data_IF_680426485289
#
_entry.id   IF_680426485289
#
_cell.length_a   1.000
_cell.length_b   1.000
_cell.length_c   1.000
_cell.angle_alpha   90.00
_cell.angle_beta   90.00
_cell.angle_gamma   90.00
#
_symmetry.space_group_name_H-M   'P 1'
#
loop_
_entity.id
_entity.type
_entity.pdbx_description
1 polymer ?
#
# COMPACT_ATOMS: atom_id res chain seq x y z
N UNK A 1 6.81 -11.40 -38.68
CA UNK A 1 5.01 -12.37 -38.23
C UNK A 1 5.56 -12.89 -37.39
N UNK A 2 4.88 -12.17 -36.49
CA UNK A 2 5.17 -12.96 -35.07
C UNK A 2 3.63 -13.21 -35.14
N UNK A 3 3.06 -14.59 -35.08
CA UNK A 3 2.04 -14.92 -34.79
C UNK A 3 1.75 -14.68 -33.41
N UNK A 4 1.30 -14.11 -32.26
CA UNK A 4 0.50 -13.49 -30.87
C UNK A 4 0.54 -15.41 -30.55
N UNK A 5 0.46 -16.00 -29.91
CA UNK A 5 0.26 -17.03 -29.04
C UNK A 5 -0.88 -16.85 -28.20
N UNK A 6 -2.13 -16.98 -28.75
CA UNK A 6 -3.03 -17.22 -28.09
C UNK A 6 -2.96 -17.96 -26.83
N UNK A 7 -2.22 -17.17 -25.49
CA UNK A 7 -2.51 -18.33 -24.46
C UNK A 7 -3.93 -18.84 -24.46
N UNK A 8 -4.49 -20.12 -24.11
CA UNK A 8 -5.84 -20.40 -24.06
C UNK A 8 -6.14 -19.73 -22.16
N UNK A 9 -6.71 -18.64 -21.88
CA UNK A 9 -7.46 -18.22 -20.95
C UNK A 9 -8.52 -18.91 -20.38
N UNK A 10 -8.14 -19.19 -19.53
CA UNK A 10 -9.68 -20.45 -18.51
C UNK A 10 -9.86 -19.11 -17.88
N UNK A 11 -11.40 -19.17 -17.89
CA UNK A 11 -11.96 -18.37 -17.09
C UNK A 11 -12.80 -19.40 -15.96
N UNK A 12 -12.41 -19.85 -14.77
CA UNK A 12 -12.80 -20.13 -13.62
C UNK A 12 -14.15 -19.36 -12.78
N UNK A 13 -15.18 -19.93 -12.41
CA UNK A 13 -16.20 -18.87 -12.13
C UNK A 13 -16.65 -20.00 -11.08
N UNK A 14 -16.66 -19.48 -9.57
CA UNK A 14 -17.35 -19.84 -8.24
C UNK A 14 -18.37 -19.37 -7.93
N UNK A 15 -19.22 -19.96 -7.40
CA UNK A 15 -20.02 -19.10 -6.78
C UNK A 15 -19.97 -18.72 -4.94
N UNK A 16 -18.78 -19.52 -4.27
CA UNK A 16 -18.30 -19.21 -3.36
C UNK A 16 -18.62 -20.43 -2.36
N UNK A 17 -19.63 -21.39 -2.74
CA UNK A 17 -20.18 -22.76 -2.43
C UNK A 17 -18.61 -23.33 -3.26
N UNK A 18 -18.45 -24.82 -2.90
CA UNK A 18 -17.66 -25.16 -3.28
C UNK A 18 -17.65 -26.14 -4.44
N UNK A 19 -18.28 -25.37 -5.52
CA UNK A 19 -18.67 -25.73 -7.07
C UNK A 19 -17.92 -24.94 -7.66
N UNK A 20 -16.98 -25.26 -8.37
CA UNK A 20 -16.72 -24.28 -9.55
C UNK A 20 -16.91 -24.99 -11.19
N UNK A 21 -17.14 -24.31 -11.91
CA UNK A 21 -17.80 -23.93 -13.25
C UNK A 21 -16.48 -25.05 -13.99
N UNK A 22 -16.68 -25.66 -15.14
CA UNK A 22 -15.84 -25.94 -16.13
C UNK A 22 -15.33 -24.96 -16.40
N UNK A 23 -13.70 -24.91 -16.45
CA UNK A 23 -13.02 -24.26 -17.34
C UNK A 23 -13.51 -24.11 -18.68
N UNK A 24 -13.39 -22.64 -19.45
CA UNK A 24 -13.78 -22.37 -21.06
C UNK A 24 -12.17 -21.69 -21.81
N UNK A 25 -12.21 -22.24 -22.66
CA UNK A 25 -11.77 -21.06 -23.83
C UNK A 25 -12.01 -19.60 -23.42
N UNK A 26 -11.40 -18.33 -23.27
CA UNK A 26 -11.69 -16.97 -23.34
C UNK A 26 -10.78 -16.17 -24.09
N UNK A 27 -10.57 -15.69 -24.92
CA UNK A 27 -9.98 -14.37 -25.23
C UNK A 27 -9.57 -13.32 -24.22
N UNK A 28 -8.56 -13.51 -23.65
CA UNK A 28 -7.83 -12.59 -22.73
C UNK A 28 -6.42 -12.33 -23.01
N UNK A 29 -5.65 -10.99 -22.54
CA UNK A 29 -4.61 -10.85 -22.79
C UNK A 29 -3.18 -11.40 -21.90
N UNK A 30 -2.45 -11.70 -22.02
CA UNK A 30 -1.35 -12.05 -20.86
C UNK A 30 -1.46 -11.35 -19.69
N UNK A 31 -2.27 -12.30 -18.38
CA UNK A 31 -2.29 -12.03 -17.24
C UNK A 31 -3.20 -12.56 -16.72
N UNK A 32 -3.84 -11.94 -15.30
CA UNK A 32 -4.46 -12.65 -14.75
C UNK A 32 -5.75 -11.64 -14.63
N UNK A 33 -7.17 -12.06 -14.68
CA UNK A 33 -8.35 -11.11 -14.12
C UNK A 33 -9.05 -11.56 -13.16
N UNK A 34 -9.28 -10.46 -11.66
CA UNK A 34 -10.62 -11.37 -10.80
C UNK A 34 -11.33 -10.33 -11.09
N UNK A 35 -12.89 -10.98 -11.45
CA UNK A 35 -13.52 -10.41 -11.32
C UNK A 35 -14.85 -10.90 -9.96
N UNK A 36 -15.08 -10.32 -9.24
CA UNK A 36 -15.91 -10.05 -8.15
C UNK A 36 -17.07 -9.53 -8.20
N UNK A 37 -18.43 -10.18 -7.85
CA UNK A 37 -19.44 -9.69 -7.73
C UNK A 37 -20.32 -10.02 -6.63
N UNK A 38 -21.35 -9.25 -6.65
CA UNK A 38 -22.54 -9.39 -5.30
C UNK A 38 -21.88 -9.42 -3.87
N UNK A 39 -20.09 -8.94 -3.54
CA UNK A 39 -19.61 -9.51 -1.87
C UNK A 39 -20.45 -9.73 -1.02
N UNK A 40 -20.28 -10.30 -0.59
CA UNK A 40 -20.79 -11.15 0.17
C UNK A 40 -22.01 -11.68 0.37
N UNK A 41 -22.52 -11.71 -0.92
CA UNK A 41 -23.95 -12.55 -1.30
C UNK A 41 -24.30 -13.65 -0.34
N UNK A 42 -23.05 -14.94 -0.29
CA UNK A 42 -23.46 -16.08 0.82
C UNK A 42 -23.10 -15.68 1.78
N UNK A 43 -22.85 -14.60 2.36
CA UNK A 43 -22.79 -14.22 3.92
C UNK A 43 -23.08 -13.05 3.94
N UNK A 44 -24.58 -13.18 4.21
CA UNK A 44 -25.43 -11.61 5.02
C UNK A 44 -25.31 -10.88 5.93
N UNK A 45 -24.47 -11.93 6.94
CA UNK A 45 -24.10 -11.28 7.91
C UNK A 45 -23.26 -10.76 7.95
N UNK A 46 -22.05 -10.67 7.06
CA UNK A 46 -20.91 -9.82 6.89
C UNK A 46 -21.34 -9.33 5.82
N UNK A 47 -22.48 -9.12 5.25
CA UNK A 47 -22.68 -7.93 4.23
C UNK A 47 -23.59 -6.69 4.85
N UNK A 48 -24.10 -7.36 6.03
CA UNK A 48 -24.77 -6.29 7.25
C UNK A 48 -23.30 -4.84 7.44
N UNK A 49 -21.97 -5.18 7.63
CA UNK A 49 -20.89 -4.46 8.26
C UNK A 49 -20.48 -3.29 7.17
N UNK A 50 -21.07 -3.37 6.11
CA UNK A 50 -20.61 -2.53 4.84
C UNK A 50 -21.38 -1.30 4.91
N UNK A 51 -20.19 -0.43 4.85
CA UNK A 51 -20.18 1.08 5.34
C UNK A 51 -20.95 1.38 3.94
N UNK A 52 -20.77 3.12 3.64
CA UNK A 52 -21.50 3.52 2.16
C UNK A 52 -20.43 3.13 1.74
N UNK A 53 -20.81 3.15 -0.02
CA UNK A 53 -20.18 2.70 -0.63
C UNK A 53 -18.49 4.13 -1.07
N UNK A 54 -18.58 5.45 -0.28
CA UNK A 54 -17.46 6.22 -0.40
C UNK A 54 -16.41 5.97 0.73
N UNK A 55 -17.30 5.20 2.26
CA UNK A 55 -16.58 4.56 3.14
C UNK A 55 -15.81 3.28 2.55
N UNK A 56 -16.37 2.35 1.94
CA UNK A 56 -15.75 1.10 1.51
C UNK A 56 -14.30 1.79 0.16
N UNK A 57 -15.05 2.38 -0.54
CA UNK A 57 -14.05 2.92 -1.00
C UNK A 57 -12.51 3.77 -0.91
N UNK A 58 -12.78 4.52 0.50
CA UNK A 58 -11.81 5.25 0.65
C UNK A 58 -11.11 4.07 1.36
N UNK A 59 -11.41 2.88 1.82
CA UNK A 59 -10.87 1.77 2.38
C UNK A 59 -9.33 1.36 0.92
N UNK A 60 -10.30 0.83 0.05
CA UNK A 60 -10.17 0.02 -1.11
C UNK A 60 -8.16 1.03 -1.43
N UNK A 61 -8.91 2.54 -1.76
CA UNK A 61 -8.33 3.36 -1.96
C UNK A 61 -6.88 3.34 -1.10
N UNK A 62 -6.77 3.23 0.48
CA UNK A 62 -5.91 3.01 1.24
C UNK A 62 -4.76 1.93 1.00
N UNK A 63 -5.73 0.53 0.62
CA UNK A 63 -4.57 -0.34 0.36
C UNK A 63 -4.11 0.11 -1.01
N UNK A 64 -4.33 0.27 -2.21
CA UNK A 64 -3.75 0.89 -3.71
C UNK A 64 -2.69 1.84 -3.33
N UNK A 65 -2.96 2.81 -2.22
CA UNK A 65 -1.70 3.70 -2.23
C UNK A 65 -0.71 2.95 -1.24
N UNK A 66 -0.94 2.00 -0.36
CA UNK A 66 0.13 1.19 0.74
C UNK A 66 0.64 0.26 -0.71
N UNK A 67 0.26 -0.38 -1.21
CA UNK A 67 0.53 -1.07 -2.61
C UNK A 67 1.65 -0.93 -3.36
N UNK A 68 1.45 0.79 -3.61
CA UNK A 68 1.78 1.33 -4.57
C UNK A 68 3.24 2.10 -4.01
N UNK A 69 3.16 2.29 -2.39
CA UNK A 69 4.23 3.03 -1.99
C UNK A 69 5.30 1.53 -1.35
N UNK A 70 4.81 0.58 -1.52
CA UNK A 70 5.79 -0.83 -1.15
C UNK A 70 6.66 -1.83 -2.74
N UNK A 71 5.83 -1.32 -3.57
CA UNK A 71 5.89 -1.88 -4.70
C UNK A 71 6.77 -0.43 -6.28
N UNK A 72 7.54 -0.17 -5.72
CA UNK A 72 8.09 1.13 -6.84
C UNK A 72 8.11 0.44 -8.65
N UNK A 73 8.52 -0.88 -8.25
CA UNK A 73 8.74 -1.44 -9.49
C UNK A 73 7.61 -1.80 -10.43
N UNK A 74 6.52 -1.64 -9.77
CA UNK A 74 5.47 -2.52 -10.66
C UNK A 74 4.24 -1.10 -10.43
N UNK A 75 3.40 -1.14 -11.73
CA UNK A 75 2.78 -0.01 -11.81
C UNK A 75 1.49 -0.20 -11.43
N UNK A 76 0.72 0.94 -11.33
CA UNK A 76 -0.70 0.64 -10.20
C UNK A 76 -1.61 1.86 -11.28
N UNK A 77 -2.84 1.03 -11.36
CA UNK A 77 -4.30 1.99 -11.73
C UNK A 77 -5.04 1.86 -11.05
N UNK A 78 -6.12 2.72 -10.83
CA UNK A 78 -7.38 2.64 -9.93
C UNK A 78 -8.44 3.35 -10.52
N UNK A 79 -9.33 2.87 -11.20
CA UNK A 79 -10.31 3.17 -11.32
C UNK A 79 -11.93 3.23 -10.21
N UNK A 80 -12.59 4.02 -10.31
CA UNK A 80 -13.63 4.13 -9.44
C UNK A 80 -15.25 4.91 -10.54
N UNK A 81 -15.90 4.19 -10.17
CA UNK A 81 -17.30 4.31 -11.40
C UNK A 81 -17.26 4.55 -12.84
N UNK A 82 -16.19 4.13 -13.64
CA UNK A 82 -14.97 4.71 -14.90
C UNK A 82 -14.55 5.64 -14.73
N UNK A 83 -14.18 6.51 -13.83
CA UNK A 83 -12.72 7.25 -13.72
C UNK A 83 -11.69 6.93 -12.93
N UNK A 84 -10.64 7.02 -13.75
CA UNK A 84 -9.59 6.93 -13.40
C UNK A 84 -9.01 7.88 -12.31
N UNK A 85 -8.44 7.29 -11.12
CA UNK A 85 -7.86 7.73 -9.78
C UNK A 85 -6.50 8.38 -9.83
N UNK A 86 -6.07 6.92 -9.94
CA UNK A 86 -4.45 7.02 -9.99
C UNK A 86 -4.15 6.13 -11.01
N UNK A 87 -3.39 6.64 -11.86
CA UNK A 87 -2.38 5.79 -12.59
C UNK A 87 -0.90 6.29 -12.43
N UNK A 88 -0.14 5.51 -11.65
CA UNK A 88 0.91 5.27 -10.93
C UNK A 88 2.18 4.40 -12.26
N UNK A 89 3.14 4.99 -12.34
CA UNK A 89 4.08 4.52 -13.89
C UNK A 89 5.15 3.66 -12.25
N UNK A 90 5.63 2.91 -12.88
CA UNK A 90 6.81 2.31 -12.30
C UNK A 90 7.89 3.51 -12.55
N UNK A 91 8.88 3.16 -11.20
CA UNK A 91 10.41 3.63 -11.00
C UNK A 91 11.17 3.65 -10.31
N UNK A 92 12.52 3.07 -10.54
CA UNK A 92 13.38 2.84 -9.63
C UNK A 92 14.30 3.97 -9.10
N UNK A 93 14.31 5.02 -10.20
CA UNK A 93 15.31 6.16 -9.64
C UNK A 93 14.41 7.10 -8.53
N UNK A 94 15.82 7.39 -7.24
CA UNK A 94 15.02 8.64 -6.52
C UNK A 94 13.69 9.31 -7.05
N UNK A 95 13.93 10.26 -8.34
CA UNK A 95 13.01 10.93 -8.59
C UNK A 95 11.75 10.42 -9.21
N UNK A 96 11.64 8.73 -9.88
CA UNK A 96 10.54 8.76 -9.66
C UNK A 96 9.86 7.97 -8.53
N UNK A 97 10.38 7.71 -7.23
CA UNK A 97 9.85 7.34 -6.00
C UNK A 97 9.21 8.47 -5.39
N UNK A 98 10.44 9.80 -5.76
CA UNK A 98 9.35 10.93 -5.58
C UNK A 98 8.08 11.25 -5.61
N UNK A 99 8.35 11.26 -6.97
CA UNK A 99 6.97 11.73 -7.93
C UNK A 99 5.74 10.92 -7.26
N UNK A 100 5.70 9.23 -7.19
CA UNK A 100 5.20 8.48 -6.99
C UNK A 100 4.22 8.74 -5.34
N UNK A 101 5.54 8.96 -4.60
CA UNK A 101 4.97 9.52 -3.05
C UNK A 101 4.29 11.04 -3.57
N UNK A 102 4.70 12.06 -3.58
CA UNK A 102 4.13 13.17 -4.40
C UNK A 102 2.75 12.64 -4.86
N UNK A 103 2.34 12.12 -6.14
CA UNK A 103 1.13 11.43 -6.47
C UNK A 103 0.27 10.65 -5.70
N UNK A 104 0.66 10.05 -4.68
CA UNK A 104 -0.44 9.13 -3.45
C UNK A 104 -0.60 10.11 -2.00
N UNK A 105 0.75 10.60 -1.65
CA UNK A 105 0.48 11.82 -0.26
C UNK A 105 -0.09 13.63 -0.47
N UNK A 106 0.12 13.91 -1.90
CA UNK A 106 -0.03 15.04 -2.27
C UNK A 106 1.54 15.75 -2.31
N UNK A 107 1.20 16.41 -3.30
CA UNK A 107 2.37 17.34 -3.50
C UNK A 107 2.78 18.40 -2.68
N UNK A 108 1.60 18.99 -1.51
CA UNK A 108 2.02 19.83 -0.43
C UNK A 108 2.72 18.83 0.48
N UNK A 109 2.54 17.73 0.70
CA UNK A 109 3.51 17.13 1.66
C UNK A 109 5.08 16.53 0.91
N UNK A 110 5.20 16.76 -0.42
CA UNK A 110 6.34 16.58 -1.22
C UNK A 110 7.47 17.92 -1.01
N UNK A 111 6.61 19.00 -1.09
CA UNK A 111 7.31 20.47 -0.85
C UNK A 111 7.69 20.33 0.33
N UNK A 112 7.25 20.33 1.34
CA UNK A 112 7.80 20.35 2.79
C UNK A 112 8.29 19.08 3.33
N UNK A 113 8.61 18.20 2.25
CA UNK A 113 9.10 17.02 3.02
C UNK A 113 10.93 16.77 2.87
N UNK A 114 11.69 16.52 3.61
CA UNK A 114 13.08 16.16 3.42
C UNK A 114 13.46 14.26 3.07
N UNK A 115 14.31 14.23 2.26
CA UNK A 115 14.95 12.91 1.97
C UNK A 115 15.86 12.41 2.91
N UNK A 116 15.41 11.57 3.57
CA UNK A 116 16.99 11.18 4.71
C UNK A 116 16.96 9.70 3.80
N UNK A 117 18.44 9.37 4.11
CA UNK A 117 19.49 7.93 4.03
C UNK A 117 20.47 8.08 5.04
N UNK A 118 20.07 6.65 5.76
CA UNK A 118 21.02 6.19 6.55
C UNK A 118 21.08 4.62 6.43
N UNK A 119 22.58 4.18 6.43
CA UNK A 119 22.69 3.12 6.28
C UNK A 119 23.80 2.52 7.22
N UNK A 120 23.80 1.17 7.40
CA UNK A 120 24.56 0.77 8.58
C UNK A 120 24.68 -0.73 8.13
N UNK A 121 25.84 -1.44 8.85
CA UNK A 121 25.70 -3.25 8.29
C UNK A 121 24.44 -3.91 9.00
N UNK A 122 24.07 -4.55 7.97
CA UNK A 122 23.02 -5.01 7.68
C UNK A 122 21.49 -4.00 7.96
N UNK A 123 21.27 -2.50 7.78
CA UNK A 123 20.57 -1.75 8.48
C UNK A 123 20.55 -0.79 7.30
N UNK A 124 19.24 -0.56 6.77
CA UNK A 124 19.28 0.94 6.02
C UNK A 124 17.72 0.98 6.15
N UNK A 125 17.79 2.50 6.77
CA UNK A 125 16.15 3.53 6.75
C UNK A 125 16.56 4.76 5.83
N UNK A 126 15.72 4.41 4.74
CA UNK A 126 15.60 5.67 4.10
C UNK A 126 13.62 6.05 3.67
N UNK A 127 13.87 7.48 3.18
CA UNK A 127 12.48 7.83 2.48
C UNK A 127 12.58 9.17 3.10
N UNK A 128 11.12 9.95 2.68
CA UNK A 128 10.96 10.85 3.31
C UNK A 128 9.92 11.47 4.59
N UNK A 129 10.48 12.70 5.18
CA UNK A 129 10.09 12.93 6.35
C UNK A 129 9.19 14.32 6.27
N UNK A 130 7.88 15.15 6.82
CA UNK A 130 7.54 15.95 6.81
C UNK A 130 8.31 17.20 7.63
N UNK A 131 8.46 18.45 7.19
CA UNK A 131 8.79 19.35 7.78
C UNK A 131 7.87 19.88 9.04
N UNK A 132 8.38 19.94 10.44
CA UNK A 132 7.08 20.46 11.42
C UNK A 132 6.41 21.26 11.33
N UNK A 133 6.51 22.15 9.93
CA UNK A 133 5.55 23.23 9.34
C UNK A 133 4.27 22.51 8.66
N UNK A 134 4.87 20.91 8.41
CA UNK A 134 3.70 20.32 7.59
C UNK A 134 3.09 19.15 8.46
N UNK A 135 2.35 19.86 9.40
CA UNK A 135 1.77 18.49 10.80
C UNK A 135 0.62 18.69 10.12
N UNK A 136 -0.03 17.01 11.03
CA UNK A 136 -1.39 16.74 10.49
C UNK A 136 -2.27 16.83 11.54
N UNK A 137 -3.72 17.07 11.68
CA UNK A 137 -4.87 17.13 12.62
C UNK A 137 -4.60 15.75 13.07
N UNK A 138 -4.27 14.40 11.78
CA UNK A 138 -4.90 13.09 12.08
C UNK A 138 -3.56 12.47 11.42
N UNK A 139 -3.39 11.15 12.18
CA UNK A 139 -2.05 10.71 11.61
C UNK A 139 -2.62 9.92 10.57
N UNK A 140 -3.12 10.33 9.67
CA UNK A 140 -3.43 9.59 8.18
C UNK A 140 -2.47 10.16 6.92
N UNK A 141 -1.24 10.43 7.52
CA UNK A 141 0.19 10.60 6.24
C UNK A 141 1.03 9.24 6.88
N UNK A 142 1.35 8.88 7.10
CA UNK A 142 2.26 7.62 8.46
C UNK A 142 2.54 6.30 7.41
N UNK A 143 3.08 6.25 6.57
CA UNK A 143 3.56 5.07 6.20
C UNK A 143 5.03 4.37 6.41
N UNK A 144 4.89 3.88 7.16
CA UNK A 144 6.07 2.63 7.59
C UNK A 144 6.32 1.35 7.10
N UNK A 145 7.45 0.59 6.28
CA UNK A 145 7.33 -0.12 5.74
C UNK A 145 8.79 -0.72 6.15
N UNK A 146 8.69 -2.09 6.43
CA UNK A 146 9.88 -2.84 7.08
C UNK A 146 9.88 -4.12 5.79
N UNK A 147 11.29 -4.02 4.66
CA UNK A 147 11.69 -4.80 4.05
C UNK A 147 10.17 -5.03 3.37
N UNK A 148 9.65 -3.90 2.63
CA UNK A 148 8.77 -3.86 1.39
C UNK A 148 7.29 -4.26 2.20
N UNK A 149 6.74 -4.49 3.33
CA UNK A 149 6.28 -4.73 3.97
C UNK A 149 5.29 -3.42 4.71
N UNK A 150 4.08 -3.33 4.83
CA UNK A 150 3.61 -2.00 5.53
C UNK A 150 3.40 -2.50 7.47
N UNK A 151 3.77 -1.63 8.10
CA UNK A 151 3.94 -1.85 8.99
C UNK A 151 3.11 -0.77 10.34
N UNK A 152 2.64 -1.16 11.17
CA UNK A 152 1.75 -0.66 11.85
C UNK A 152 1.86 -0.88 13.26
N UNK A 153 3.33 -0.30 13.82
CA UNK A 153 3.77 -0.88 15.06
C UNK A 153 3.77 0.31 15.83
N UNK A 154 3.50 0.56 17.55
CA UNK A 154 3.52 0.88 18.31
C UNK A 154 4.67 1.60 18.47
N UNK A 155 5.73 0.58 18.46
CA UNK A 155 7.06 1.10 18.91
C UNK A 155 7.85 1.88 18.05
N UNK A 156 7.42 1.48 16.47
CA UNK A 156 7.81 2.47 15.53
C UNK A 156 6.88 4.13 16.09
N UNK A 157 6.07 3.78 15.99
CA UNK A 157 4.90 5.09 16.22
C UNK A 157 5.54 5.80 17.46
N UNK A 158 6.06 5.64 18.29
CA UNK A 158 6.60 6.31 19.51
C UNK A 158 8.06 6.91 19.28
N UNK A 159 8.68 6.07 18.38
CA UNK A 159 10.24 6.33 18.05
C UNK A 159 10.62 7.14 16.93
N UNK A 160 9.28 7.64 16.55
CA UNK A 160 8.95 8.49 15.20
C UNK A 160 8.32 9.80 16.14
N UNK A 161 7.62 9.34 16.33
CA UNK A 161 7.01 10.88 17.58
C UNK A 161 7.88 11.24 18.70
N UNK A 162 9.00 10.72 18.95
CA UNK A 162 10.05 11.14 19.69
C UNK A 162 10.98 11.67 18.78
N UNK A 163 11.15 11.41 18.03
CA UNK A 163 11.95 12.38 16.74
C UNK A 163 11.34 13.73 16.70
N UNK A 164 10.42 13.92 16.84
CA UNK A 164 9.40 15.38 16.36
C UNK A 164 9.08 15.75 18.11
N UNK A 165 9.24 15.16 19.13
CA UNK A 165 9.09 15.67 20.24
C UNK A 165 9.32 17.30 20.68
N UNK A 166 10.03 17.32 20.45
CA UNK A 166 10.54 18.89 21.00
C UNK A 166 10.19 20.37 19.60
N UNK A 167 9.57 19.61 18.38
CA UNK A 167 9.62 20.65 17.26
C UNK A 167 7.84 20.68 16.86
N UNK A 168 7.20 19.45 17.36
CA UNK A 168 5.70 19.49 16.68
C UNK A 168 5.01 19.92 17.98
N UNK A 169 3.92 20.90 17.84
CA UNK A 169 2.83 21.32 18.66
C UNK A 169 2.11 20.34 18.82
N UNK A 170 1.45 20.38 20.46
CA UNK A 170 0.74 19.58 21.13
C UNK A 170 -0.52 18.85 20.19
N UNK A 171 -0.80 18.23 19.84
CA UNK A 171 -1.95 17.20 19.40
C UNK A 171 -1.79 17.19 17.93
N UNK A 172 -0.85 17.75 17.13
CA UNK A 172 -0.32 17.41 15.89
C UNK A 172 0.59 15.37 15.75
N UNK A 173 0.34 15.53 14.25
CA UNK A 173 1.02 14.36 14.24
C UNK A 173 1.85 14.71 12.95
N UNK A 174 3.46 13.61 13.36
CA UNK A 174 4.05 13.99 11.49
C UNK A 174 3.76 13.47 10.79
N UNK A 175 4.40 13.71 9.17
CA UNK A 175 4.13 13.11 8.26
C UNK A 175 5.02 12.14 7.31
N UNK A 176 4.92 10.90 7.15
CA UNK A 176 6.19 10.63 6.80
C UNK A 176 5.80 9.14 5.84
N UNK A 177 6.87 8.95 4.93
CA UNK A 177 6.56 7.79 4.16
C UNK A 177 8.25 7.13 4.64
N UNK A 178 8.45 6.30 5.33
CA UNK A 178 9.67 5.44 5.75
C UNK A 178 9.86 4.30 5.21
N UNK A 179 10.92 3.43 4.71
CA UNK A 179 11.66 2.31 4.93
C UNK A 179 12.61 1.72 5.29
N UNK A 180 12.32 0.51 6.32
CA UNK A 180 13.33 0.06 6.69
C UNK A 180 13.68 -1.16 6.11
N UNK A 181 15.16 -1.20 5.98
CA UNK A 181 15.80 -2.93 5.15
C UNK A 181 16.30 -3.09 6.71
N UNK A 182 16.36 -4.48 6.44
CA UNK A 182 17.22 -4.97 7.63
C UNK A 182 17.17 -6.94 7.13
N UNK A 183 18.35 -7.18 8.09
CA UNK A 183 18.67 -8.59 7.71
C UNK A 183 16.95 -9.46 7.87
N UNK A 184 16.21 -10.49 6.94
CA UNK A 184 14.94 -10.87 7.56
C UNK A 184 15.26 -12.11 8.54
N UNK A 185 16.30 -12.23 8.88
CA UNK A 185 16.60 -13.69 9.96
C UNK A 185 16.64 -12.50 11.32
N UNK A 186 16.27 -10.84 11.32
CA UNK A 186 16.16 -10.55 12.84
C UNK A 186 15.32 -9.79 12.62
N UNK A 187 13.87 -10.30 12.17
CA UNK A 187 12.81 -9.88 12.07
C UNK A 187 11.80 -11.06 12.03
N UNK A 188 10.85 -10.93 12.97
CA UNK A 188 10.05 -12.32 13.02
C UNK A 188 8.48 -11.38 12.18
N UNK A 189 7.82 -11.16 11.57
CA UNK A 189 6.72 -10.99 10.60
C UNK A 189 5.25 -11.76 10.59
N UNK A 190 5.84 -12.84 11.92
CA UNK A 190 4.90 -13.86 12.05
C UNK A 190 4.08 -13.77 13.37
N UNK A 191 3.96 -12.32 14.02
CA UNK A 191 3.60 -11.99 15.42
C UNK A 191 1.98 -11.64 15.40
N UNK A 192 1.24 -11.39 14.53
CA UNK A 192 -0.08 -10.88 14.71
C UNK A 192 -0.62 -11.65 13.17
N UNK A 193 -2.14 -11.83 13.45
CA UNK A 193 -2.76 -12.67 11.89
C UNK A 193 -2.33 -11.93 10.71
N UNK A 194 -2.72 -10.36 11.22
CA UNK A 194 -2.90 -9.43 9.79
C UNK A 194 -1.70 -8.87 9.50
N UNK A 195 -0.21 -9.10 9.65
CA UNK A 195 1.37 -9.56 9.73
C UNK A 195 1.23 -7.50 9.88
N UNK A 196 0.76 -6.60 10.80
CA UNK A 196 0.82 -5.67 10.29
C UNK A 196 1.95 -4.77 11.22
N UNK A 197 2.15 -6.22 12.44
CA UNK A 197 3.22 -5.81 13.72
C UNK A 197 4.59 -7.01 13.30
N UNK A 198 5.66 -6.46 13.94
CA UNK A 198 7.20 -6.98 13.42
C UNK A 198 7.54 -7.22 14.76
N UNK A 199 8.35 -7.72 15.32
CA UNK A 199 8.90 -8.57 16.24
C UNK A 199 10.60 -8.28 15.87
N UNK A 200 11.07 -7.30 16.06
CA UNK A 200 12.81 -7.25 15.79
C UNK A 200 13.42 -8.13 17.44
N UNK A 201 13.93 -8.39 16.75
CA UNK A 201 15.34 -9.61 17.50
C UNK A 201 16.74 -9.00 17.81
#
# INVERSE_FOLDING_TARGET
DRMDELVDAEPVRGDGRDEIEEPRPAAHPPGTTLDVRDLFFNTPARRKFLRTEKTEFNHLEEVVKRLALSRFDVAFSLRHNGKALHNLKPGDSQAERQRRVATVCGPAFMEQAIYLENERPGLRLWGWVGLPTFSRSQADLQYFFVNGRVIRDKLIAHAVKQAYRDVLYHGRHPAFVLYLELDPAQVDANVHPTKHEVRFR
#
